data_IF_513427518523
#
_entry.id   IF_513427518523
#
_cell.length_a   1.000
_cell.length_b   1.000
_cell.length_c   1.000
_cell.angle_alpha   90.00
_cell.angle_beta   90.00
_cell.angle_gamma   90.00
#
_symmetry.space_group_name_H-M   'P 1'
#
loop_
_entity.id
_entity.type
_entity.pdbx_description
1 polymer ?
#
# COMPACT_ATOMS: atom_id res chain seq x y z
N UNK A 1 75.60 34.94 38.96
CA UNK A 1 74.36 35.33 39.89
C UNK A 1 73.08 35.12 39.07
N UNK A 2 72.45 34.23 39.58
CA UNK A 2 70.64 33.95 38.97
C UNK A 2 69.85 33.76 37.58
N UNK A 3 70.05 33.05 37.00
CA UNK A 3 68.92 31.74 36.97
C UNK A 3 67.58 32.20 36.39
N UNK A 4 66.95 31.98 35.80
CA UNK A 4 65.73 31.45 35.58
C UNK A 4 65.01 30.85 34.03
N UNK A 5 65.03 29.87 34.45
CA UNK A 5 63.98 28.41 33.61
C UNK A 5 63.61 28.56 32.12
N UNK A 6 63.79 28.33 31.28
CA UNK A 6 63.09 27.64 30.17
C UNK A 6 62.63 26.33 30.20
N UNK A 7 61.37 26.09 30.35
CA UNK A 7 61.13 24.73 30.69
C UNK A 7 60.77 23.99 29.22
N UNK A 8 60.93 23.23 28.73
CA UNK A 8 60.54 22.11 27.90
C UNK A 8 59.55 21.40 27.70
N UNK A 9 58.05 21.97 27.32
CA UNK A 9 56.96 21.12 27.78
C UNK A 9 56.93 20.16 25.99
N UNK A 10 56.93 18.44 26.33
CA UNK A 10 57.16 17.54 25.82
C UNK A 10 55.24 17.53 26.02
N UNK A 11 54.74 17.06 24.55
CA UNK A 11 53.01 16.68 24.51
C UNK A 11 53.53 15.46 24.97
N UNK A 12 52.57 14.77 25.83
CA UNK A 12 52.25 13.60 26.04
C UNK A 12 52.01 12.58 25.07
N UNK A 13 52.20 11.47 25.17
CA UNK A 13 51.82 10.35 23.68
C UNK A 13 50.19 9.92 23.79
N UNK A 14 49.47 10.11 24.86
CA UNK A 14 48.61 9.97 24.83
C UNK A 14 47.23 10.91 24.20
N UNK A 15 47.74 12.18 24.09
CA UNK A 15 46.80 13.12 23.33
C UNK A 15 46.82 12.87 21.81
N UNK A 16 47.72 12.59 20.76
CA UNK A 16 48.04 12.37 19.57
C UNK A 16 46.86 11.22 19.34
N UNK A 17 46.45 10.31 19.99
CA UNK A 17 45.92 8.77 19.97
C UNK A 17 44.38 8.82 19.96
N UNK A 18 44.00 10.35 21.01
CA UNK A 18 42.45 10.77 21.00
C UNK A 18 42.53 11.39 19.86
N UNK A 19 43.26 12.49 19.66
CA UNK A 19 43.24 13.47 18.47
C UNK A 19 42.78 12.17 16.88
N UNK A 20 43.57 11.63 16.75
CA UNK A 20 43.61 10.48 15.26
C UNK A 20 42.19 9.42 15.33
N UNK A 21 41.73 8.77 16.70
CA UNK A 21 40.68 8.61 16.89
C UNK A 21 39.32 9.11 16.98
N UNK A 22 39.46 10.67 17.27
CA UNK A 22 38.47 11.63 16.86
C UNK A 22 38.25 11.94 15.83
N UNK A 23 39.22 11.88 14.57
CA UNK A 23 39.34 12.66 13.15
C UNK A 23 39.14 10.92 12.79
N UNK A 24 38.74 9.64 12.79
CA UNK A 24 38.21 8.90 12.42
C UNK A 24 37.07 8.53 12.92
N UNK A 25 36.64 8.82 14.01
CA UNK A 25 35.23 8.58 14.16
C UNK A 25 34.13 9.44 13.64
N UNK A 26 34.88 10.99 13.72
CA UNK A 26 33.56 11.89 12.79
C UNK A 26 34.45 12.31 11.84
N UNK A 27 35.15 11.39 10.58
CA UNK A 27 35.32 11.19 9.20
C UNK A 27 35.15 12.76 8.90
N UNK A 28 35.41 13.33 7.91
CA UNK A 28 35.15 14.39 7.35
C UNK A 28 33.48 14.76 6.61
N UNK A 29 32.46 14.63 7.49
CA UNK A 29 31.28 15.23 6.89
C UNK A 29 31.23 16.66 6.89
N UNK A 30 31.23 16.71 5.28
CA UNK A 30 30.90 17.59 4.83
C UNK A 30 29.06 18.53 5.10
N UNK A 31 29.04 18.89 6.28
CA UNK A 31 27.62 19.28 6.50
C UNK A 31 26.66 19.48 5.53
N UNK A 32 27.26 20.52 4.66
CA UNK A 32 26.57 21.00 3.24
C UNK A 32 26.22 19.55 2.23
N UNK A 33 27.10 18.63 2.15
CA UNK A 33 27.00 17.51 1.49
C UNK A 33 25.67 16.74 2.15
N UNK A 34 25.70 16.46 3.39
CA UNK A 34 24.89 15.40 4.51
C UNK A 34 23.32 16.45 4.34
N UNK A 35 23.43 17.51 4.24
CA UNK A 35 22.43 18.51 4.27
C UNK A 35 21.69 18.38 2.80
N UNK A 36 22.41 18.32 1.24
CA UNK A 36 22.13 18.26 0.06
C UNK A 36 21.37 16.26 -0.20
N UNK A 37 22.18 15.86 0.63
CA UNK A 37 21.56 14.60 0.47
C UNK A 37 20.10 13.84 1.35
N UNK A 38 19.66 14.86 2.51
CA UNK A 38 18.30 15.13 3.25
C UNK A 38 17.90 15.32 2.30
N UNK A 39 18.42 17.07 1.59
CA UNK A 39 17.19 17.97 1.05
C UNK A 39 16.55 17.01 -0.35
N UNK A 40 17.60 16.30 -0.61
CA UNK A 40 17.85 15.73 -2.17
C UNK A 40 16.53 14.03 -1.84
N UNK A 41 16.58 13.82 -0.96
CA UNK A 41 16.12 12.52 -0.64
C UNK A 41 14.49 13.02 -0.24
N UNK A 42 14.49 14.00 0.51
CA UNK A 42 13.11 14.61 1.16
C UNK A 42 12.57 15.11 -0.04
N UNK A 43 12.85 15.63 -1.24
CA UNK A 43 12.56 15.92 -2.13
C UNK A 43 12.07 14.44 -3.35
N UNK A 44 13.20 13.45 -3.45
CA UNK A 44 12.81 12.50 -4.12
C UNK A 44 11.87 11.75 -3.51
N UNK A 45 11.20 11.85 -1.71
CA UNK A 45 10.43 10.90 -1.01
C UNK A 45 8.83 11.93 -1.38
N UNK A 46 9.37 13.23 -1.19
CA UNK A 46 7.70 13.85 -1.53
C UNK A 46 7.10 13.94 -3.20
N UNK A 47 8.72 13.85 -4.17
CA UNK A 47 7.94 13.88 -5.57
C UNK A 47 7.20 12.41 -5.65
N UNK A 48 7.86 11.07 -5.18
CA UNK A 48 7.34 10.21 -5.17
C UNK A 48 6.23 9.33 -4.59
N UNK A 49 5.49 10.41 -3.83
CA UNK A 49 4.72 10.71 -2.58
C UNK A 49 3.47 11.24 -3.83
N UNK A 50 4.08 12.38 -4.05
CA UNK A 50 2.91 12.95 -5.44
C UNK A 50 2.40 11.86 -6.57
N UNK A 51 4.02 11.42 -6.87
CA UNK A 51 3.64 10.29 -8.07
C UNK A 51 2.57 9.64 -7.64
N UNK A 52 2.73 8.41 -7.01
CA UNK A 52 2.12 7.43 -5.73
C UNK A 52 0.03 8.31 -5.71
N UNK A 53 0.12 9.03 -5.35
CA UNK A 53 -1.13 9.74 -4.90
C UNK A 53 -2.11 9.78 -6.27
N UNK A 54 -0.84 10.47 -7.43
CA UNK A 54 -2.09 10.64 -8.67
C UNK A 54 -2.11 9.48 -9.53
N UNK A 55 -1.27 8.37 -9.19
CA UNK A 55 -1.65 7.11 -9.23
C UNK A 55 -2.54 6.54 -8.96
N UNK A 56 -2.78 6.12 -7.61
CA UNK A 56 -4.12 5.93 -6.90
C UNK A 56 -5.80 6.49 -7.62
N UNK A 57 -5.41 7.83 -7.41
CA UNK A 57 -6.53 8.68 -8.11
C UNK A 57 -7.05 8.38 -9.33
N UNK A 58 -5.97 8.17 -10.78
CA UNK A 58 -6.32 7.21 -11.71
C UNK A 58 -6.76 5.94 -11.38
N UNK A 59 -6.13 5.14 -10.53
CA UNK A 59 -6.72 3.77 -10.59
C UNK A 59 -8.13 3.75 -10.12
N UNK A 60 -8.75 4.79 -9.02
CA UNK A 60 -9.64 4.92 -8.56
C UNK A 60 -11.12 5.18 -9.59
N UNK A 61 -10.49 6.50 -10.36
CA UNK A 61 -10.97 6.80 -12.06
C UNK A 61 -11.88 5.79 -12.45
N UNK A 62 -10.74 4.68 -12.92
CA UNK A 62 -10.96 3.82 -14.09
C UNK A 62 -11.79 2.43 -13.14
N UNK A 63 -11.24 2.75 -11.68
CA UNK A 63 -12.14 1.31 -11.44
C UNK A 63 -14.00 1.75 -10.95
N UNK A 64 -13.66 3.22 -10.83
CA UNK A 64 -15.30 4.10 -10.84
C UNK A 64 -15.63 3.59 -12.24
N UNK A 65 -15.37 3.91 -13.29
CA UNK A 65 -16.25 3.65 -14.25
C UNK A 65 -16.11 2.67 -15.02
N UNK A 66 -15.64 1.50 -14.65
CA UNK A 66 -15.86 -0.27 -14.95
C UNK A 66 -17.26 -0.61 -13.72
N UNK A 67 -17.63 0.39 -12.11
CA UNK A 67 -19.03 0.07 -12.16
C UNK A 67 -19.75 0.31 -12.37
N UNK A 68 -19.48 1.51 -13.14
CA UNK A 68 -21.39 2.24 -13.85
C UNK A 68 -22.00 1.23 -14.49
N UNK A 69 -21.46 0.45 -15.03
CA UNK A 69 -22.25 -0.85 -15.82
C UNK A 69 -23.34 -1.76 -15.47
N UNK A 70 -22.99 -1.73 -13.87
CA UNK A 70 -23.34 -2.46 -12.98
C UNK A 70 -24.38 -1.39 -12.15
N UNK A 71 -24.49 -0.24 -12.48
CA UNK A 71 -25.14 0.96 -11.13
C UNK A 71 -24.33 1.20 -10.28
N UNK A 72 -23.62 0.66 -10.02
CA UNK A 72 -22.67 0.83 -8.63
C UNK A 72 -21.85 1.95 -9.03
N UNK A 73 -21.43 2.64 -7.54
CA UNK A 73 -20.11 3.31 -7.41
C UNK A 73 -19.61 3.42 -6.28
N UNK A 74 -18.16 3.87 -5.91
CA UNK A 74 -17.16 3.30 -5.69
C UNK A 74 -17.59 3.44 -3.50
N UNK A 75 -18.27 4.76 -3.79
CA UNK A 75 -18.54 5.40 -2.33
C UNK A 75 -19.77 3.85 -1.80
N UNK A 76 -20.84 3.76 -2.40
CA UNK A 76 -21.55 2.69 -2.17
C UNK A 76 -21.08 1.40 -1.78
N UNK A 77 -20.30 0.83 -2.74
CA UNK A 77 -19.77 -0.52 -2.68
C UNK A 77 -19.07 -0.38 -1.25
N UNK A 78 -18.49 0.58 -1.05
CA UNK A 78 -17.51 0.69 0.28
C UNK A 78 -18.08 0.90 1.63
N UNK A 79 -19.68 1.31 1.46
CA UNK A 79 -20.45 1.75 2.90
C UNK A 79 -21.39 0.20 2.82
N UNK A 80 -21.49 -0.92 1.37
CA UNK A 80 -22.33 -1.86 1.48
C UNK A 80 -21.00 -2.88 1.84
N UNK A 81 -19.92 -2.31 2.28
CA UNK A 81 -18.79 -3.69 2.86
C UNK A 81 -19.75 -4.86 4.02
N UNK A 82 -19.41 -5.76 4.15
CA UNK A 82 -20.07 -6.50 5.15
C UNK A 82 -19.27 -6.25 6.41
N UNK A 83 -19.86 -5.97 7.50
CA UNK A 83 -19.82 -5.60 8.84
C UNK A 83 -18.55 -6.61 10.01
N UNK A 84 -19.39 -8.47 9.50
CA UNK A 84 -18.28 -9.14 10.15
C UNK A 84 -17.43 -9.76 9.32
N UNK A 85 -16.33 -10.21 9.78
CA UNK A 85 -15.19 -10.39 9.49
C UNK A 85 -14.98 -12.17 8.14
N UNK A 86 -15.78 -12.52 9.12
CA UNK A 86 -16.53 -13.68 7.81
C UNK A 86 -17.20 -13.82 7.07
N UNK A 87 -18.57 -12.78 7.03
CA UNK A 87 -19.06 -12.53 5.84
C UNK A 87 -18.00 -11.60 4.83
N UNK A 88 -17.14 -10.80 5.08
CA UNK A 88 -16.01 -10.23 4.19
C UNK A 88 -15.39 -11.14 3.38
N UNK A 89 -14.64 -12.12 4.32
CA UNK A 89 -14.28 -13.57 3.68
C UNK A 89 -15.04 -14.03 2.71
N UNK A 90 -16.08 -14.25 3.53
CA UNK A 90 -17.57 -15.01 2.47
C UNK A 90 -17.63 -14.51 0.89
N UNK A 91 -17.41 -13.06 0.94
CA UNK A 91 -17.99 -12.22 0.08
C UNK A 91 -16.63 -12.37 -1.03
N UNK A 92 -15.14 -12.31 -0.50
CA UNK A 92 -14.22 -12.56 -1.24
C UNK A 92 -14.29 -13.50 -2.14
N UNK A 93 -14.32 -14.50 -1.41
CA UNK A 93 -14.36 -16.38 -1.64
C UNK A 93 -15.30 -16.56 -2.88
N UNK A 94 -16.24 -15.53 -2.69
CA UNK A 94 -17.44 -15.57 -3.81
C UNK A 94 -16.51 -14.99 -5.05
N UNK A 95 -16.34 -13.98 -4.98
CA UNK A 95 -15.89 -12.89 -5.89
C UNK A 95 -14.75 -13.77 -6.65
N UNK A 96 -13.64 -14.30 -5.52
CA UNK A 96 -12.66 -15.25 -6.66
C UNK A 96 -12.87 -16.44 -7.49
N UNK A 97 -14.64 -17.27 -6.96
CA UNK A 97 -14.85 -18.55 -7.78
C UNK A 97 -15.49 -17.62 -8.83
N UNK A 98 -16.03 -16.40 -8.91
CA UNK A 98 -16.71 -15.85 -10.11
C UNK A 98 -15.73 -15.76 -10.83
N UNK A 99 -14.85 -15.18 -10.66
CA UNK A 99 -13.22 -14.73 -11.50
C UNK A 99 -12.55 -15.94 -12.11
N UNK A 100 -12.51 -16.88 -11.30
CA UNK A 100 -11.77 -18.46 -11.92
C UNK A 100 -12.83 -19.01 -12.98
N UNK A 101 -13.94 -18.78 -12.75
CA UNK A 101 -15.18 -19.71 -13.22
C UNK A 101 -15.53 -18.35 -14.20
N UNK A 102 -15.16 -19.24 -15.81
CA UNK A 102 -15.05 -18.37 -17.13
C UNK A 102 -16.84 -17.92 -17.39
N UNK A 103 -17.56 -19.32 -17.21
CA UNK A 103 -19.17 -19.07 -17.41
C UNK A 103 -19.77 -17.99 -16.30
N UNK A 104 -19.30 -18.47 -14.90
CA UNK A 104 -19.70 -17.59 -14.28
C UNK A 104 -19.19 -16.10 -14.44
N UNK A 105 -18.29 -15.77 -14.62
CA UNK A 105 -17.79 -14.01 -14.87
C UNK A 105 -18.38 -13.67 -16.01
N UNK A 106 -18.27 -14.55 -17.26
CA UNK A 106 -18.90 -14.05 -18.35
C UNK A 106 -20.60 -14.01 -17.83
N UNK A 107 -21.36 -14.40 -17.18
CA UNK A 107 -23.15 -14.22 -16.84
C UNK A 107 -22.97 -13.00 -15.90
N UNK A 108 -21.93 -12.80 -14.79
CA UNK A 108 -21.93 -11.58 -14.74
C UNK A 108 -21.87 -10.19 -15.44
N UNK A 109 -20.74 -10.41 -16.23
CA UNK A 109 -20.34 -8.96 -16.97
C UNK A 109 -21.21 -9.13 -17.97
N UNK A 110 -22.10 -9.97 -18.36
CA UNK A 110 -23.23 -9.68 -19.43
C UNK A 110 -25.11 -9.10 -18.57
N UNK A 111 -25.30 -9.76 -17.28
CA UNK A 111 -25.95 -9.92 -16.90
C UNK A 111 -26.39 -8.42 -15.76
N UNK A 112 -24.98 -8.13 -15.50
CA UNK A 112 -24.66 -7.14 -14.61
C UNK A 112 -25.36 -7.62 -13.31
N UNK A 113 -25.61 -8.71 -12.45
CA UNK A 113 -25.88 -9.47 -11.80
C UNK A 113 -25.00 -10.17 -11.09
N UNK A 114 -24.98 -10.76 -9.98
CA UNK A 114 -24.77 -11.94 -9.89
C UNK A 114 -25.06 -13.43 -10.05
N UNK A 115 -24.39 -14.22 -10.77
CA UNK A 115 -25.12 -15.42 -11.07
C UNK A 115 -25.33 -16.37 -9.59
N UNK A 116 -26.29 -16.16 -9.14
CA UNK A 116 -26.88 -16.78 -8.05
C UNK A 116 -27.06 -18.67 -8.02
N UNK A 117 -27.48 -18.97 -9.24
CA UNK A 117 -27.82 -20.47 -8.67
C UNK A 117 -25.99 -20.91 -9.06
N UNK A 118 -25.45 -20.38 -10.37
CA UNK A 118 -23.99 -20.68 -10.02
C UNK A 118 -22.96 -20.93 -8.29
N UNK A 119 -23.28 -19.88 -8.43
CA UNK A 119 -22.58 -19.36 -6.98
C UNK A 119 -23.30 -20.45 -6.04
N UNK A 120 -24.69 -20.34 -6.03
CA UNK A 120 -25.20 -21.06 -4.85
C UNK A 120 -24.65 -22.72 -4.81
N UNK A 121 -24.06 -23.51 -6.27
CA UNK A 121 -24.09 -24.62 -6.19
C UNK A 121 -22.67 -25.13 -6.12
N UNK A 122 -21.63 -24.18 -6.37
CA UNK A 122 -20.23 -23.94 -6.26
C UNK A 122 -20.02 -23.82 -4.75
N UNK A 123 -20.35 -23.16 -3.89
CA UNK A 123 -20.01 -22.37 -2.91
C UNK A 123 -21.86 -22.80 -1.85
N UNK A 124 -21.18 -23.43 -0.41
CA UNK A 124 -22.63 -23.29 0.19
C UNK A 124 -22.69 -22.38 1.06
N UNK A 125 -23.68 -21.41 0.32
CA UNK A 125 -24.07 -20.00 0.65
C UNK A 125 -25.82 -19.47 0.55
N UNK A 126 -26.32 -18.91 1.30
CA UNK A 126 -27.31 -18.52 1.13
C UNK A 126 -27.76 -17.39 0.56
N UNK A 127 -28.69 -17.30 -0.44
CA UNK A 127 -28.87 -16.32 -1.44
C UNK A 127 -29.70 -14.93 -0.80
N UNK A 128 -30.10 -15.32 0.40
CA UNK A 128 -30.10 -13.67 1.23
C UNK A 128 -28.81 -12.94 0.98
N UNK A 129 -27.57 -13.55 1.57
CA UNK A 129 -26.22 -13.30 1.49
C UNK A 129 -26.01 -12.86 0.21
N UNK A 130 -26.20 -13.32 -0.46
CA UNK A 130 -25.68 -13.02 -1.73
C UNK A 130 -26.29 -11.72 -2.44
N UNK A 131 -27.71 -11.51 -2.20
CA UNK A 131 -28.42 -10.37 -2.46
C UNK A 131 -27.80 -9.53 -1.83
N UNK A 132 -27.93 -9.49 -0.17
CA UNK A 132 -27.56 -8.52 0.72
C UNK A 132 -26.24 -7.44 0.58
N UNK A 133 -25.09 -8.37 0.19
CA UNK A 133 -23.81 -8.18 -0.09
C UNK A 133 -23.25 -8.30 -1.86
N UNK A 134 -24.09 -8.18 -2.94
CA UNK A 134 -24.07 -7.87 -3.94
C UNK A 134 -23.35 -6.67 -4.82
N UNK A 135 -23.52 -5.61 -4.52
CA UNK A 135 -22.69 -4.50 -4.77
C UNK A 135 -21.36 -4.92 -4.11
N UNK A 136 -20.87 -5.45 -3.49
CA UNK A 136 -19.51 -5.74 -2.45
C UNK A 136 -19.12 -6.89 -2.87
N UNK A 137 -19.98 -7.70 -3.16
CA UNK A 137 -19.26 -8.79 -4.78
C UNK A 137 -18.64 -8.49 -5.71
N UNK A 138 -19.75 -7.73 -6.70
CA UNK A 138 -19.51 -7.50 -7.79
C UNK A 138 -18.63 -6.15 -7.95
N UNK A 139 -17.61 -5.92 -7.01
CA UNK A 139 -16.93 -5.19 -6.62
C UNK A 139 -15.49 -5.27 -6.91
N UNK A 140 -15.25 -6.71 -5.80
CA UNK A 140 -14.56 -7.39 -5.61
C UNK A 140 -14.27 -8.15 -7.11
N UNK A 141 -15.12 -8.83 -7.96
CA UNK A 141 -14.87 -9.47 -9.23
C UNK A 141 -14.33 -8.45 -10.00
N UNK A 142 -14.84 -7.21 -10.02
CA UNK A 142 -14.43 -6.08 -11.03
C UNK A 142 -12.94 -5.78 -10.48
N UNK A 143 -12.52 -5.45 -9.14
CA UNK A 143 -11.36 -5.51 -8.88
C UNK A 143 -10.27 -6.72 -9.04
N UNK A 144 -10.59 -7.92 -8.61
CA UNK A 144 -9.83 -9.30 -9.22
C UNK A 144 -9.81 -9.34 -10.08
N UNK A 145 -10.73 -8.87 -11.85
CA UNK A 145 -10.46 -9.13 -12.78
C UNK A 145 -9.58 -7.98 -13.64
N UNK A 146 -9.36 -7.07 -12.60
CA UNK A 146 -9.39 -5.87 -13.58
C UNK A 146 -7.59 -5.60 -13.19
N UNK A 147 -6.52 -4.36 -13.74
CA UNK A 147 -4.96 -4.36 -13.40
C UNK A 147 -4.91 -3.08 -12.09
N UNK A 148 -5.94 -3.37 -11.58
CA UNK A 148 -5.75 -2.20 -10.05
C UNK A 148 -4.91 -2.47 -8.92
N UNK A 149 -3.75 -2.49 -9.25
CA UNK A 149 -2.41 -3.03 -8.17
C UNK A 149 -2.55 -2.27 -7.12
N UNK A 150 -2.83 -1.00 -7.26
CA UNK A 150 -2.80 0.03 -5.49
C UNK A 150 -4.01 -0.54 -5.22
N UNK A 151 -5.07 0.04 -5.71
CA UNK A 151 -6.04 -0.75 -5.07
C UNK A 151 -6.26 -1.99 -4.66
N UNK A 152 -6.03 -2.95 -5.33
CA UNK A 152 -5.79 -4.23 -5.02
C UNK A 152 -5.25 -4.18 -3.33
N UNK A 153 -3.59 -3.67 -2.96
CA UNK A 153 -2.88 -3.53 -2.07
C UNK A 153 -3.11 -3.15 -0.94
N UNK A 154 -4.75 -1.63 -1.19
CA UNK A 154 -5.25 -1.67 0.02
C UNK A 154 -6.21 -1.96 0.37
N UNK A 155 -7.43 -2.65 -0.29
CA UNK A 155 -8.39 -3.23 -0.07
C UNK A 155 -7.94 -5.31 0.13
N UNK A 156 -7.14 -5.70 -0.02
CA UNK A 156 -7.43 -7.35 -0.26
C UNK A 156 -6.34 -6.96 1.21
N UNK A 157 -4.88 -6.55 1.42
CA UNK A 157 -4.00 -6.16 2.47
C UNK A 157 -5.11 -5.47 3.77
N UNK A 158 -5.54 -4.69 3.37
CA UNK A 158 -6.90 -3.84 4.57
C UNK A 158 -7.46 -4.79 5.33
N UNK A 159 -7.74 -6.47 4.14
CA UNK A 159 -8.91 -7.08 4.98
C UNK A 159 -8.25 -8.52 5.43
N UNK A 160 -7.15 -8.65 5.00
CA UNK A 160 -5.95 -9.45 5.53
C UNK A 160 -5.62 -9.78 6.85
N UNK A 161 -5.40 -8.07 7.49
CA UNK A 161 -5.11 -7.64 8.64
C UNK A 161 -5.73 -7.66 9.97
#
# INVERSE_FOLDING_TARGET
MLITTRSESTVPKKKVSVLRKFKTLFGKKNPERDFADEAIHKNLSEVANVNNADKRKKEILEFSKDLQPFGLNFSSMVNEKPRKEKDIHLALSIAKSITENKHMKEKLFLQRSIPVLEVTSNISVKESFLVKNEAYIIGLTILLTGEYKLLKEYWVEGILH
#
